data_IF_543394539834
#
_entry.id   IF_543394539834
#
_cell.length_a   1.000
_cell.length_b   1.000
_cell.length_c   1.000
_cell.angle_alpha   90.00
_cell.angle_beta   90.00
_cell.angle_gamma   90.00
#
_symmetry.space_group_name_H-M   'P 1'
#
loop_
_entity.id
_entity.type
_entity.pdbx_description
1 polymer ?
#
# COMPACT_ATOMS: atom_id res chain seq x y z
N UNK A 1 16.01 -6.08 0.70
CA UNK A 1 14.97 -5.37 1.25
C UNK A 1 13.99 -5.57 2.14
N UNK A 2 13.01 -4.52 2.53
CA UNK A 2 12.00 -5.29 3.53
C UNK A 2 10.99 -6.48 3.24
N UNK A 3 10.56 -5.77 1.87
CA UNK A 3 9.58 -6.98 1.31
C UNK A 3 10.03 -8.36 0.52
N UNK A 4 10.87 -8.38 0.67
CA UNK A 4 11.99 -9.80 0.38
C UNK A 4 11.59 -10.32 -1.21
N UNK A 5 12.15 -9.25 -2.02
CA UNK A 5 11.75 -8.79 -3.97
C UNK A 5 13.02 -8.89 -4.07
N UNK A 6 14.22 -8.65 -3.73
CA UNK A 6 15.98 -8.38 -4.30
C UNK A 6 16.37 -9.20 -2.87
N UNK A 7 17.61 -9.83 -3.70
CA UNK A 7 18.93 -10.94 -2.25
C UNK A 7 19.07 -9.55 -1.87
N UNK A 8 19.32 -9.35 -0.18
CA UNK A 8 19.86 -8.52 0.70
C UNK A 8 20.37 -9.18 1.70
N UNK A 9 21.14 -8.41 2.54
CA UNK A 9 22.36 -8.67 3.62
C UNK A 9 21.10 -8.07 4.67
N UNK A 10 21.66 -8.74 5.79
CA UNK A 10 20.63 -7.84 6.93
C UNK A 10 19.33 -8.30 7.81
N UNK A 11 19.38 -8.18 8.89
CA UNK A 11 18.30 -9.29 9.71
C UNK A 11 16.70 -8.00 9.95
N UNK A 12 15.29 -8.70 9.12
CA UNK A 12 14.29 -8.01 9.38
C UNK A 12 13.21 -8.89 9.95
N UNK A 13 12.63 -8.10 10.86
CA UNK A 13 12.14 -8.91 11.88
C UNK A 13 10.40 -8.37 11.96
N UNK A 14 9.64 -8.83 12.28
CA UNK A 14 7.70 -8.39 12.54
C UNK A 14 7.44 -9.13 13.64
N UNK A 15 6.86 -8.41 14.54
CA UNK A 15 6.22 -9.18 15.83
C UNK A 15 6.90 -9.92 16.15
N UNK A 16 8.40 -10.34 15.93
CA UNK A 16 9.19 -11.40 16.62
C UNK A 16 9.83 -12.28 15.95
N UNK A 17 8.87 -12.57 14.76
CA UNK A 17 8.93 -13.45 13.56
C UNK A 17 10.09 -12.14 12.84
N UNK A 18 11.55 -13.52 12.43
CA UNK A 18 12.78 -13.10 11.40
C UNK A 18 11.91 -13.44 9.92
N UNK A 19 12.33 -12.71 9.03
CA UNK A 19 11.90 -12.68 7.79
C UNK A 19 13.02 -14.09 7.52
N UNK A 20 13.88 -14.39 7.80
CA UNK A 20 14.28 -15.67 7.49
C UNK A 20 13.73 -16.87 7.61
N UNK A 21 13.17 -16.94 9.06
CA UNK A 21 12.73 -18.26 9.57
C UNK A 21 10.91 -18.56 8.47
N UNK A 22 10.45 -17.78 7.60
CA UNK A 22 9.24 -17.84 7.30
C UNK A 22 9.42 -18.23 5.62
N UNK A 23 8.54 -18.84 4.46
CA UNK A 23 8.68 -18.82 3.12
C UNK A 23 8.30 -17.28 2.63
N UNK A 24 9.30 -17.23 1.42
CA UNK A 24 8.91 -15.59 1.32
C UNK A 24 7.56 -15.36 1.07
N UNK A 25 7.09 -15.98 -0.04
CA UNK A 25 5.41 -15.97 -0.39
C UNK A 25 4.45 -15.44 1.21
N UNK A 26 4.76 -16.14 2.12
CA UNK A 26 4.24 -15.99 3.53
C UNK A 26 4.49 -14.63 4.30
N UNK A 27 5.89 -14.12 3.82
CA UNK A 27 6.51 -13.13 4.36
C UNK A 27 5.68 -12.17 3.85
N UNK A 28 5.53 -11.77 2.15
CA UNK A 28 5.24 -10.88 1.38
C UNK A 28 3.79 -11.07 1.78
N UNK A 29 3.06 -11.58 2.02
CA UNK A 29 1.36 -11.74 2.49
C UNK A 29 1.26 -10.97 4.23
N UNK A 30 2.57 -11.20 4.59
CA UNK A 30 2.72 -9.67 6.02
C UNK A 30 3.17 -8.74 5.60
N UNK A 31 3.83 -8.30 4.87
CA UNK A 31 4.35 -7.13 4.61
C UNK A 31 4.02 -6.72 2.83
N UNK A 32 2.93 -6.38 2.45
CA UNK A 32 2.66 -6.33 1.21
C UNK A 32 3.15 -5.36 0.90
N UNK A 33 3.63 -4.79 -0.35
CA UNK A 33 4.25 -4.08 -1.11
C UNK A 33 3.80 -3.13 -2.25
N UNK A 34 3.02 -1.83 -2.29
CA UNK A 34 2.27 -0.97 -3.37
C UNK A 34 3.62 -0.48 -3.98
N UNK A 35 3.79 -0.84 -5.26
CA UNK A 35 5.22 0.02 -5.88
C UNK A 35 4.08 0.93 -6.71
N UNK A 36 4.80 2.32 -6.74
CA UNK A 36 4.18 3.74 -7.60
C UNK A 36 3.82 3.40 -9.27
N UNK A 37 3.84 1.68 -9.37
CA UNK A 37 3.00 1.15 -11.27
C UNK A 37 2.84 0.01 -10.42
N UNK A 38 1.76 -0.06 -10.35
CA UNK A 38 1.37 -1.45 -9.64
C UNK A 38 1.08 -2.62 -10.74
N UNK A 39 1.34 -3.53 -10.58
CA UNK A 39 1.34 -4.76 -11.71
C UNK A 39 -0.12 -5.09 -11.49
N UNK A 40 -1.46 -5.04 -13.14
CA UNK A 40 -1.97 -5.89 -13.00
C UNK A 40 -1.91 -7.83 -13.83
N UNK A 41 -2.67 -9.07 -13.57
CA UNK A 41 -2.37 -9.62 -14.09
C UNK A 41 -3.76 -10.96 -14.33
N UNK A 42 -4.93 -9.84 -14.31
CA UNK A 42 -5.81 -9.86 -15.18
C UNK A 42 -6.89 -9.32 -16.02
N UNK A 43 -7.41 -9.59 -16.62
CA UNK A 43 -8.40 -8.49 -17.48
C UNK A 43 -8.55 -7.75 -16.48
N UNK A 44 -9.75 -8.18 -16.00
CA UNK A 44 -10.91 -7.16 -14.67
C UNK A 44 -10.64 -6.92 -13.52
N UNK A 45 -10.65 -6.41 -13.21
CA UNK A 45 -10.34 -5.24 -11.70
C UNK A 45 -10.52 -6.47 -10.32
N UNK A 46 -12.09 -6.64 -10.26
CA UNK A 46 -12.82 -7.74 -9.58
C UNK A 46 -11.99 -9.09 -9.84
N UNK A 47 -11.36 -9.61 -10.42
CA UNK A 47 -10.39 -11.11 -10.83
C UNK A 47 -9.12 -10.86 -10.33
N UNK A 48 -8.79 -9.69 -9.16
CA UNK A 48 -7.69 -9.29 -8.55
C UNK A 48 -7.97 -9.73 -7.02
N UNK A 49 -9.63 -10.38 -6.50
CA UNK A 49 -9.75 -10.07 -5.55
C UNK A 49 -10.33 -11.14 -4.92
N UNK A 50 -10.18 -12.18 -3.77
CA UNK A 50 -10.89 -13.28 -3.03
C UNK A 50 -12.68 -13.05 -3.47
N UNK A 51 -13.30 -13.96 -4.09
CA UNK A 51 -14.34 -14.18 -3.84
C UNK A 51 -15.58 -13.65 -2.68
N UNK A 52 -14.50 -14.06 -1.43
CA UNK A 52 -15.06 -13.54 -0.54
C UNK A 52 -14.46 -12.33 -0.12
N UNK A 53 -13.73 -11.50 -0.53
CA UNK A 53 -13.34 -10.30 -0.19
C UNK A 53 -13.72 -9.38 -1.36
N UNK A 54 -14.97 -9.34 -1.86
CA UNK A 54 -15.49 -8.95 -3.00
C UNK A 54 -16.13 -7.80 -2.41
N UNK A 55 -16.82 -8.08 -1.71
CA UNK A 55 -17.83 -7.05 -0.98
C UNK A 55 -17.42 -5.49 -0.48
N UNK A 56 -16.05 -6.22 0.57
CA UNK A 56 -15.41 -5.74 1.39
C UNK A 56 -14.23 -4.54 0.32
N UNK A 57 -13.91 -5.24 -0.12
CA UNK A 57 -13.24 -4.66 -2.04
C UNK A 57 -13.91 -3.57 -2.27
N UNK A 58 -15.11 -3.37 -2.71
CA UNK A 58 -16.45 -2.80 -3.20
C UNK A 58 -15.97 -1.46 -2.20
N UNK A 59 -16.33 -1.42 -1.17
CA UNK A 59 -16.75 -0.45 0.03
C UNK A 59 -15.42 -0.10 0.03
N UNK A 60 -14.63 -1.15 0.21
CA UNK A 60 -13.11 0.14 0.10
C UNK A 60 -13.03 1.18 -0.96
N UNK A 61 -13.41 0.62 -1.93
CA UNK A 61 -12.90 1.32 -3.37
C UNK A 61 -13.94 2.54 -3.85
N UNK A 62 -15.25 2.33 -3.23
CA UNK A 62 -16.07 3.84 -3.02
C UNK A 62 -15.36 4.64 -1.54
N UNK A 63 -15.13 4.18 -0.80
CA UNK A 63 -14.19 5.19 -0.14
C UNK A 63 -13.50 5.67 -0.37
N UNK A 64 -12.16 5.38 -1.16
CA UNK A 64 -11.21 5.68 -1.86
C UNK A 64 -11.53 6.71 -3.03
N UNK A 65 -12.74 7.15 -3.64
CA UNK A 65 -13.71 7.35 -4.22
C UNK A 65 -13.51 7.07 -6.18
N UNK A 66 -13.54 5.65 -5.64
CA UNK A 66 -13.58 4.65 -6.95
C UNK A 66 -14.74 4.55 -7.53
N UNK A 67 -15.77 4.61 -8.18
CA UNK A 67 -17.10 4.06 -8.54
C UNK A 67 -16.98 2.68 -8.77
N UNK A 68 -18.49 1.91 -8.98
CA UNK A 68 -18.81 0.85 -8.94
C UNK A 68 -18.40 0.43 -10.42
N UNK A 69 -18.51 1.31 -11.64
CA UNK A 69 -18.49 0.51 -12.77
C UNK A 69 -16.62 0.51 -13.56
N UNK A 70 -15.85 1.51 -13.02
CA UNK A 70 -14.02 0.71 -12.62
C UNK A 70 -14.11 -0.22 -12.02
N UNK A 71 -14.36 -0.58 -10.95
CA UNK A 71 -14.51 -1.92 -9.96
C UNK A 71 -15.01 -2.83 -10.91
N UNK A 72 -15.88 -2.94 -11.59
CA UNK A 72 -16.19 -4.07 -12.26
C UNK A 72 -15.87 -4.26 -13.33
N UNK A 73 -15.01 -2.97 -14.32
CA UNK A 73 -15.01 -2.64 -15.38
C UNK A 73 -13.17 -3.57 -15.50
N UNK A 74 -13.24 -3.41 -16.57
CA UNK A 74 -11.45 -3.86 -17.36
C UNK A 74 -10.07 -2.76 -16.85
N UNK A 75 -9.27 -3.43 -16.53
CA UNK A 75 -8.25 -2.66 -16.08
C UNK A 75 -7.53 -2.01 -17.01
N UNK A 76 -7.63 -2.20 -18.38
CA UNK A 76 -6.89 -0.66 -19.22
C UNK A 76 -7.89 0.17 -19.45
N UNK A 77 -9.47 0.68 -18.94
CA UNK A 77 -10.10 1.37 -18.97
C UNK A 77 -9.56 2.05 -17.57
N UNK A 78 -8.74 1.84 -16.47
CA UNK A 78 -8.65 2.53 -15.74
C UNK A 78 -7.84 3.66 -15.66
N UNK A 79 -8.34 4.93 -15.26
CA UNK A 79 -7.50 5.95 -15.21
C UNK A 79 -5.92 5.60 -14.11
N UNK A 80 -4.90 6.18 -14.19
CA UNK A 80 -3.66 6.08 -13.89
C UNK A 80 -4.40 6.12 -12.28
N UNK A 81 -5.57 7.18 -11.67
CA UNK A 81 -5.61 7.41 -10.15
C UNK A 81 -6.15 6.71 -9.55
N UNK A 82 -7.22 5.59 -10.71
CA UNK A 82 -8.08 4.29 -10.25
C UNK A 82 -7.16 3.79 -10.21
N UNK A 83 -6.20 3.49 -11.11
CA UNK A 83 -5.44 2.11 -10.91
C UNK A 83 -4.37 2.29 -9.36
N UNK A 84 -3.84 3.50 -9.18
CA UNK A 84 -3.32 3.84 -8.01
C UNK A 84 -4.06 2.93 -6.75
N UNK A 85 -5.63 4.21 -6.59
CA UNK A 85 -6.50 3.50 -5.49
C UNK A 85 -6.99 2.02 -5.41
N UNK A 86 -7.66 1.53 -6.15
CA UNK A 86 -7.67 -0.26 -6.52
C UNK A 86 -6.45 -0.64 -5.80
N UNK A 87 -4.77 -0.57 -6.44
CA UNK A 87 -3.81 -1.17 -5.97
C UNK A 87 -3.47 -0.79 -4.69
N UNK A 88 -4.03 0.06 -4.18
CA UNK A 88 -4.72 0.36 -2.21
C UNK A 88 -5.40 -0.51 -1.59
N UNK A 89 -6.38 -0.91 -2.24
CA UNK A 89 -7.60 -1.44 -1.63
C UNK A 89 -7.04 -3.16 -2.00
N UNK A 90 -6.68 -3.76 -3.11
CA UNK A 90 -5.91 -4.72 -2.96
C UNK A 90 -5.09 -5.25 -1.40
N UNK A 91 -4.22 -4.17 -1.66
CA UNK A 91 -3.45 -4.16 -0.29
C UNK A 91 -3.77 -4.20 0.78
N UNK A 92 -4.79 -3.00 1.07
CA UNK A 92 -5.34 -2.70 2.53
C UNK A 92 -6.52 -3.85 2.84
N UNK A 93 -6.94 -4.42 1.92
CA UNK A 93 -7.99 -5.43 2.33
C UNK A 93 -7.81 -7.05 3.08
N UNK A 94 -6.10 -6.81 2.81
CA UNK A 94 -5.18 -7.94 3.56
C UNK A 94 -5.18 -8.06 5.00
N UNK A 95 -5.39 -6.83 5.36
CA UNK A 95 -5.39 -6.49 7.21
C UNK A 95 -4.07 -6.72 7.66
N UNK A 96 -3.07 -6.82 6.88
CA UNK A 96 -1.81 -6.99 7.33
C UNK A 96 -1.05 -6.31 8.00
N UNK A 97 -0.26 -6.81 8.67
CA UNK A 97 0.40 -6.00 10.11
C UNK A 97 1.35 -4.64 9.54
N UNK A 98 1.69 -4.98 8.43
CA UNK A 98 2.38 -3.73 7.95
C UNK A 98 2.63 -3.49 6.65
N UNK A 99 3.04 -2.26 5.93
CA UNK A 99 2.48 -1.90 4.55
C UNK A 99 3.47 -1.30 4.07
N UNK A 100 4.02 -1.70 3.03
CA UNK A 100 5.09 -1.04 2.50
C UNK A 100 4.54 -0.44 0.95
N UNK A 101 4.41 1.44 1.42
CA UNK A 101 3.83 1.93 0.00
C UNK A 101 5.10 2.61 -0.76
N UNK A 102 4.80 2.59 -1.89
CA UNK A 102 5.71 3.57 -2.49
C UNK A 102 4.78 4.62 -3.69
N UNK A 103 5.10 5.95 -3.40
CA UNK A 103 4.17 7.10 -3.94
C UNK A 103 2.68 6.96 -3.91
N UNK A 104 1.94 5.99 -2.73
CA UNK A 104 0.63 5.57 -2.91
C UNK A 104 0.22 7.12 -3.51
N UNK A 105 0.40 8.00 -3.07
CA UNK A 105 -0.79 9.99 -3.68
C UNK A 105 -0.34 10.46 -4.83
N UNK A 106 1.00 9.90 -5.39
CA UNK A 106 1.49 10.46 -6.18
C UNK A 106 0.79 10.99 -7.61
N UNK A 107 -0.16 10.17 -8.44
CA UNK A 107 -0.73 10.84 -9.44
C UNK A 107 -2.12 11.13 -8.89
N UNK A 108 -2.91 11.53 -7.64
CA UNK A 108 -4.02 11.73 -7.01
C UNK A 108 -4.32 13.06 -6.87
N UNK A 109 -5.64 13.77 -7.12
CA UNK A 109 -5.71 14.57 -7.08
C UNK A 109 -5.63 14.80 -5.36
N UNK A 110 -6.19 16.50 -5.05
CA UNK A 110 -5.65 16.74 -3.22
C UNK A 110 -7.40 15.38 -2.25
N UNK A 111 -8.54 15.28 -3.04
CA UNK A 111 -9.27 14.88 -2.78
C UNK A 111 -9.28 13.34 -2.58
N UNK A 112 -8.75 12.97 -3.22
CA UNK A 112 -8.52 11.96 -3.56
C UNK A 112 -7.11 11.24 -2.21
N UNK A 113 -6.25 12.05 -2.00
CA UNK A 113 -5.27 12.02 -1.50
C UNK A 113 -5.82 11.93 0.06
N UNK A 114 -6.85 13.19 0.41
CA UNK A 114 -7.40 13.00 1.74
C UNK A 114 -7.68 11.46 1.69
N UNK A 115 -8.92 10.97 1.09
CA UNK A 115 -9.14 9.60 1.28
C UNK A 115 -8.07 8.60 1.60
N UNK A 116 -7.13 8.70 0.71
CA UNK A 116 -6.39 7.59 0.58
C UNK A 116 -5.64 7.60 2.44
N UNK A 117 -5.12 8.84 2.76
CA UNK A 117 -4.71 9.26 4.02
C UNK A 117 -5.91 8.54 4.63
N UNK A 118 -6.95 9.18 5.13
CA UNK A 118 -7.96 8.87 5.70
C UNK A 118 -7.38 7.25 6.28
N UNK A 119 -7.97 6.07 5.05
CA UNK A 119 -7.46 4.76 5.24
C UNK A 119 -6.12 4.42 6.13
N UNK A 120 -5.29 5.19 5.60
CA UNK A 120 -4.12 4.61 6.19
C UNK A 120 -3.67 5.00 7.55
N UNK A 121 -4.44 6.41 8.03
CA UNK A 121 -4.62 6.93 9.65
C UNK A 121 -5.51 5.58 10.42
N UNK A 122 -6.59 5.04 9.92
CA UNK A 122 -7.42 3.80 10.24
C UNK A 122 -6.57 2.83 10.52
N UNK A 123 -6.05 2.39 9.44
CA UNK A 123 -4.81 1.14 9.84
C UNK A 123 -3.70 1.34 10.47
N UNK A 124 -2.82 2.13 10.69
CA UNK A 124 -2.41 2.52 11.50
C UNK A 124 -2.90 2.91 12.97
N UNK A 125 -3.79 3.22 13.39
CA UNK A 125 -4.77 3.34 14.58
C UNK A 125 -4.98 2.04 14.85
N UNK A 126 -5.27 0.97 13.87
CA UNK A 126 -5.46 -0.51 14.15
C UNK A 126 -4.33 -1.35 14.34
N UNK A 127 -2.98 -0.62 14.63
CA UNK A 127 -1.92 -1.37 14.97
C UNK A 127 -1.03 -1.47 13.99
N UNK A 128 -1.65 -1.44 12.44
CA UNK A 128 -0.13 -1.92 11.39
C UNK A 128 1.20 -0.73 11.16
N UNK A 129 2.04 -1.17 11.15
CA UNK A 129 3.18 -0.42 10.52
C UNK A 129 3.11 0.00 9.55
N UNK A 130 3.20 1.38 9.16
CA UNK A 130 3.12 1.66 7.97
C UNK A 130 4.63 2.01 7.08
N UNK A 131 5.33 1.71 6.26
CA UNK A 131 6.53 2.53 5.48
C UNK A 131 5.91 3.20 4.03
N UNK A 132 5.87 4.83 4.30
CA UNK A 132 5.73 5.10 3.29
C UNK A 132 7.05 6.18 2.38
N UNK A 133 7.07 5.62 1.21
CA UNK A 133 8.23 6.66 0.28
C UNK A 133 6.92 7.52 -0.55
N UNK A 134 7.52 9.23 -0.17
CA UNK A 134 6.48 10.17 -0.93
C UNK A 134 7.34 11.50 -1.22
N UNK A 135 7.35 12.25 -2.60
CA UNK A 135 7.76 13.15 -2.90
C UNK A 135 7.29 14.68 -2.14
N UNK A 136 5.67 14.43 -1.31
CA UNK A 136 5.21 14.99 -0.76
C UNK A 136 5.53 15.56 0.55
N UNK A 137 6.41 16.62 0.38
CA UNK A 137 6.85 17.01 2.14
C UNK A 137 5.79 17.33 3.50
N UNK A 138 5.19 17.58 3.04
CA UNK A 138 4.31 18.00 3.68
C UNK A 138 2.50 15.96 4.48
N UNK A 139 3.03 15.09 3.49
CA UNK A 139 2.39 14.18 4.06
C UNK A 139 2.46 13.82 5.21
N UNK A 140 3.75 13.60 5.66
CA UNK A 140 4.67 13.03 6.88
C UNK A 140 3.45 13.95 8.21
N UNK A 141 3.80 14.96 7.69
CA UNK A 141 2.56 15.78 9.03
C UNK A 141 1.08 15.55 8.52
N UNK A 142 0.78 15.33 7.61
CA UNK A 142 -0.81 14.79 7.50
C UNK A 142 -0.93 13.48 8.26
N UNK A 143 0.03 12.92 8.21
CA UNK A 143 -0.81 11.25 8.76
C UNK A 143 0.69 11.17 10.19
N UNK A 144 1.19 12.29 10.61
CA UNK A 144 1.62 12.34 11.61
C UNK A 144 2.65 11.29 11.63
N UNK A 145 3.64 10.92 10.71
CA UNK A 145 4.59 9.98 10.55
C UNK A 145 5.64 10.65 10.93
N UNK A 146 6.55 9.94 11.77
CA UNK A 146 8.14 9.86 12.02
C UNK A 146 8.76 9.80 10.35
N UNK A 147 9.32 11.05 9.61
CA UNK A 147 10.08 11.37 9.17
C UNK A 147 11.66 10.75 9.04
N UNK A 148 11.89 10.36 8.08
CA UNK A 148 13.33 9.61 7.66
C UNK A 148 13.64 10.20 6.47
N UNK A 149 15.33 10.36 6.56
CA UNK A 149 15.38 10.95 4.84
C UNK A 149 16.59 10.11 4.74
N UNK A 150 16.84 9.68 3.29
CA UNK A 150 17.50 8.83 2.76
C UNK A 150 19.14 10.00 2.75
N UNK A 151 20.28 9.78 3.03
CA UNK A 151 21.30 10.35 2.91
C UNK A 151 22.35 9.12 2.19
N UNK A 152 23.13 9.70 1.71
CA UNK A 152 24.20 8.47 1.13
C UNK A 152 23.73 6.99 1.09
N UNK A 153 22.97 6.82 0.65
CA UNK A 153 22.43 5.27 1.24
C UNK A 153 22.05 4.96 2.46
N UNK A 154 21.89 6.03 3.45
CA UNK A 154 21.65 6.09 5.04
C UNK A 154 20.35 6.56 5.13
N UNK A 155 19.85 5.85 6.53
CA UNK A 155 18.42 6.49 6.79
C UNK A 155 18.82 7.39 7.85
N UNK A 156 18.57 8.67 8.30
CA UNK A 156 18.84 9.97 9.06
C UNK A 156 17.14 10.07 9.57
N UNK A 157 17.38 10.68 10.87
CA UNK A 157 15.94 11.41 11.45
C UNK A 157 16.39 12.60 10.85
N UNK A 158 14.65 13.07 10.14
CA UNK A 158 14.27 14.29 9.65
C UNK A 158 14.14 14.67 11.57
N UNK A 159 14.96 15.96 11.52
CA UNK A 159 13.98 16.63 13.29
C UNK A 159 12.97 17.67 12.54
#
# INVERSE_FOLDING_TARGET
MIADLDPNDGEVSLNGASRSGLAANLWRRRIPYVAAESGWWAQNVHDHFAADQLERARGLAERLGVASAPFDGPVDQLSTGERQRLALVRTVILDSPALLLDEPTGPLDPVSVEKVEAVLRERAAAGAVIILVSHDPAQGARLNARRLRMVDRKLEAET
#
